data_IF_113301982910
#
_entry.id   IF_113301982910
#
_cell.length_a   1.000
_cell.length_b   1.000
_cell.length_c   1.000
_cell.angle_alpha   90.00
_cell.angle_beta   90.00
_cell.angle_gamma   90.00
#
_symmetry.space_group_name_H-M   'P 1'
#
loop_
_entity.id
_entity.type
_entity.pdbx_description
1 polymer ?
#
# COMPACT_ATOMS: atom_id res chain seq x y z
N UNK A 1 4.42 -5.07 8.77
CA UNK A 1 4.86 -5.69 8.03
C UNK A 1 3.31 -6.06 6.96
N UNK A 2 3.13 -5.65 5.71
CA UNK A 2 2.10 -6.09 5.63
C UNK A 2 2.01 -7.67 4.97
N UNK A 3 0.48 -8.51 5.04
CA UNK A 3 0.17 -9.64 4.81
C UNK A 3 0.96 -10.13 3.66
N UNK A 4 0.85 -8.79 2.61
CA UNK A 4 2.14 -9.57 1.40
C UNK A 4 3.28 -9.11 0.42
N UNK A 5 4.23 -9.51 2.10
CA UNK A 5 5.12 -9.44 2.22
C UNK A 5 6.17 -7.54 1.62
N UNK A 6 5.26 -7.16 2.39
CA UNK A 6 6.44 -5.85 2.14
C UNK A 6 5.94 -4.97 3.83
N UNK A 7 7.60 -4.95 3.93
CA UNK A 7 8.14 -4.00 4.83
C UNK A 7 8.22 -2.36 4.90
N UNK A 8 8.61 -2.24 6.09
CA UNK A 8 9.61 -0.86 6.29
C UNK A 8 11.18 -0.85 5.57
N UNK A 9 11.83 0.01 5.53
CA UNK A 9 13.17 -0.38 5.04
C UNK A 9 13.92 -0.77 6.25
N UNK A 10 15.09 -1.51 6.02
CA UNK A 10 16.16 -1.72 6.74
C UNK A 10 16.80 -0.69 7.16
N UNK A 11 16.60 -0.52 8.49
CA UNK A 11 17.57 0.44 9.04
C UNK A 11 16.88 1.65 8.98
N UNK A 12 15.51 2.17 8.40
CA UNK A 12 15.46 3.34 8.23
C UNK A 12 15.72 4.29 7.04
N UNK A 13 16.55 4.00 6.25
CA UNK A 13 17.32 4.67 5.43
C UNK A 13 16.74 4.55 4.00
N UNK A 14 15.92 5.58 3.58
CA UNK A 14 15.58 5.56 2.77
C UNK A 14 16.54 6.14 1.50
N UNK A 15 17.13 5.59 0.54
CA UNK A 15 17.54 5.98 -0.17
C UNK A 15 16.52 6.43 -1.43
N UNK A 16 16.32 8.04 -1.24
CA UNK A 16 15.34 8.49 -1.62
C UNK A 16 14.36 9.71 -1.54
N UNK A 17 14.15 10.83 -1.98
CA UNK A 17 13.25 11.84 -1.71
C UNK A 17 12.06 11.14 -0.77
N UNK A 18 11.33 12.33 -0.29
CA UNK A 18 9.82 11.31 0.31
C UNK A 18 8.72 12.30 -1.25
N UNK A 19 8.03 11.90 -1.21
CA UNK A 19 7.21 12.16 -2.94
C UNK A 19 5.58 12.92 -1.76
N UNK A 20 5.50 13.53 -2.54
CA UNK A 20 3.84 14.33 -2.04
C UNK A 20 2.68 13.99 -3.35
N UNK A 21 1.86 14.03 -2.67
CA UNK A 21 0.21 13.69 -3.41
C UNK A 21 -0.63 14.72 -2.71
N UNK A 22 -1.08 15.38 -3.45
CA UNK A 22 -3.08 15.38 -3.40
C UNK A 22 -3.65 14.40 -3.59
N UNK A 23 -4.39 14.37 -2.83
CA UNK A 23 -5.99 13.02 -2.62
C UNK A 23 -7.26 13.65 -3.09
N UNK A 24 -7.30 14.90 -3.17
CA UNK A 24 -8.64 15.78 -3.57
C UNK A 24 -9.18 15.79 -2.66
N UNK A 25 -8.87 15.65 -1.49
CA UNK A 25 -9.39 15.50 0.11
C UNK A 25 -9.44 17.06 0.88
N UNK A 26 -8.59 17.63 0.13
CA UNK A 26 -8.76 19.37 0.71
C UNK A 26 -7.54 19.78 1.76
N UNK A 27 -6.60 18.45 2.10
CA UNK A 27 -5.29 18.44 2.51
C UNK A 27 -4.78 19.11 1.77
N UNK A 28 -4.65 19.35 0.55
CA UNK A 28 -3.49 20.03 -0.37
C UNK A 28 -2.62 18.66 -0.60
N UNK A 29 -1.24 19.11 -1.04
CA UNK A 29 -0.19 18.30 -0.98
C UNK A 29 0.70 17.63 0.32
N UNK A 30 0.16 16.62 0.50
CA UNK A 30 1.03 15.57 1.95
C UNK A 30 1.92 14.85 1.34
N UNK A 31 3.37 14.68 2.11
CA UNK A 31 3.84 13.68 1.80
C UNK A 31 3.60 12.42 2.43
N UNK A 32 4.23 11.32 1.36
CA UNK A 32 3.59 9.61 2.03
C UNK A 32 4.33 9.90 3.33
N UNK A 33 2.97 8.66 3.67
CA UNK A 33 3.17 8.45 5.28
C UNK A 33 4.61 7.82 5.34
N UNK A 34 4.46 6.52 4.71
CA UNK A 34 5.63 6.06 5.02
C UNK A 34 6.16 5.39 3.34
N UNK A 35 7.82 4.17 3.27
CA UNK A 35 7.78 3.74 2.16
C UNK A 35 7.78 1.68 2.17
N UNK A 36 7.08 1.24 1.58
CA UNK A 36 7.49 -0.11 2.27
C UNK A 36 8.58 -1.30 0.85
N UNK A 37 9.07 -1.87 1.13
CA UNK A 37 10.00 -2.47 0.24
C UNK A 37 9.32 -3.73 0.60
N UNK A 38 9.80 -5.19 -0.80
CA UNK A 38 9.06 -5.76 -0.95
C UNK A 38 10.02 -6.70 -0.28
N UNK A 39 10.11 -7.89 0.90
CA UNK A 39 10.70 -8.37 1.73
C UNK A 39 11.05 -10.20 1.02
N UNK A 40 10.84 -10.34 0.23
CA UNK A 40 10.75 -12.08 -0.26
C UNK A 40 10.31 -13.02 0.83
N UNK A 41 9.66 -12.37 1.96
CA UNK A 41 8.95 -13.49 2.81
C UNK A 41 9.72 -13.41 4.16
N UNK A 42 10.97 -12.56 4.15
CA UNK A 42 11.83 -12.49 4.87
C UNK A 42 11.99 -11.23 5.66
N UNK A 43 11.46 -10.90 7.01
CA UNK A 43 11.06 -10.29 7.85
C UNK A 43 12.11 -9.24 8.16
N UNK A 44 13.30 -9.89 8.27
CA UNK A 44 14.50 -9.89 9.19
C UNK A 44 15.61 -8.60 8.02
N UNK A 45 15.74 -9.45 6.83
CA UNK A 45 17.08 -9.61 6.34
C UNK A 45 16.12 -9.14 4.64
N UNK A 46 15.31 -9.10 4.37
CA UNK A 46 14.34 -9.14 3.06
C UNK A 46 14.13 -7.87 2.51
N UNK A 47 14.38 -6.67 3.32
CA UNK A 47 14.07 -5.26 2.53
C UNK A 47 15.32 -4.70 2.35
N UNK A 48 16.61 -5.41 2.90
CA UNK A 48 18.08 -5.46 2.70
C UNK A 48 18.26 -6.04 1.37
N UNK A 49 18.34 -7.19 1.24
CA UNK A 49 18.39 -7.66 -0.18
C UNK A 49 17.59 -7.25 -1.45
N UNK A 50 16.01 -6.45 -1.23
CA UNK A 50 15.96 -5.56 -1.88
C UNK A 50 16.48 -4.35 -2.43
N UNK A 51 17.15 -3.94 -1.33
CA UNK A 51 17.76 -2.43 -1.54
C UNK A 51 19.01 -2.51 -1.96
N UNK A 52 19.71 -3.91 -1.91
CA UNK A 52 20.75 -4.15 -2.60
C UNK A 52 20.11 -4.85 -4.13
N UNK A 53 19.31 -5.46 -4.70
CA UNK A 53 18.96 -6.36 -6.10
C UNK A 53 17.95 -5.58 -6.73
N UNK A 54 17.48 -4.16 -5.99
CA UNK A 54 16.17 -3.47 -6.63
C UNK A 54 14.99 -4.19 -6.25
N UNK A 55 13.53 -4.04 -6.46
CA UNK A 55 12.40 -4.61 -6.74
C UNK A 55 11.78 -3.85 -6.12
N UNK A 56 10.05 -4.50 -5.68
CA UNK A 56 9.51 -4.01 -5.90
C UNK A 56 8.87 -3.02 -4.46
N UNK A 57 8.52 -1.65 -4.66
CA UNK A 57 8.62 -1.19 -3.80
C UNK A 57 7.05 -0.27 -3.33
N UNK A 58 6.07 0.08 -2.43
CA UNK A 58 4.78 1.04 -2.39
C UNK A 58 5.22 2.30 -1.17
N UNK A 59 4.58 3.36 -1.97
CA UNK A 59 4.51 4.69 -1.50
C UNK A 59 2.90 4.53 -0.86
N UNK A 60 2.25 5.08 0.25
CA UNK A 60 1.30 5.42 0.29
C UNK A 60 0.61 6.65 1.49
N UNK A 61 -0.40 6.89 1.14
CA UNK A 61 -1.58 7.90 1.46
C UNK A 61 -2.61 7.49 2.08
N UNK A 62 -3.04 8.28 3.27
CA UNK A 62 -4.51 7.71 3.59
C UNK A 62 -5.81 8.92 3.05
N UNK A 63 -6.58 9.18 2.35
CA UNK A 63 -7.58 9.95 2.22
C UNK A 63 -8.27 10.25 3.52
N UNK A 64 -8.73 11.68 4.31
CA UNK A 64 -8.93 11.70 5.41
C UNK A 64 -9.02 12.71 5.56
N UNK A 65 -9.15 14.23 4.73
CA UNK A 65 -9.26 15.53 4.49
C UNK A 65 -10.75 15.93 4.59
N UNK A 66 -11.01 16.99 4.79
CA UNK A 66 -12.24 18.12 4.97
C UNK A 66 -12.96 17.73 3.79
N UNK A 67 -12.78 17.97 2.65
CA UNK A 67 -13.74 17.83 1.40
C UNK A 67 -13.89 16.06 0.68
N UNK A 68 -13.10 15.71 1.21
CA UNK A 68 -13.55 14.06 1.08
C UNK A 68 -12.47 13.32 1.85
N UNK A 69 -13.23 12.64 2.68
CA UNK A 69 -12.64 11.71 3.75
C UNK A 69 -13.51 9.90 3.78
N UNK A 70 -13.14 9.38 2.58
CA UNK A 70 -13.20 7.83 2.09
C UNK A 70 -12.48 7.09 3.49
N UNK A 71 -11.08 7.39 4.14
CA UNK A 71 -11.11 6.44 4.66
C UNK A 71 -10.02 5.34 3.94
N UNK A 72 -9.99 5.37 2.74
CA UNK A 72 -9.12 4.95 1.59
C UNK A 72 -7.50 4.92 1.71
N UNK A 73 -6.93 4.10 1.62
CA UNK A 73 -5.65 4.19 1.26
C UNK A 73 -5.10 3.83 -0.39
N UNK A 74 -4.22 5.56 -0.62
CA UNK A 74 -3.39 5.71 -1.74
C UNK A 74 -2.39 5.09 -1.98
N UNK A 75 -2.22 4.00 -2.79
CA UNK A 75 -1.01 3.18 -2.63
C UNK A 75 -0.12 3.91 -3.97
N UNK A 76 1.03 4.42 -4.39
CA UNK A 76 1.88 4.25 -5.56
C UNK A 76 3.06 2.79 -5.33
N UNK A 77 2.63 2.24 -6.49
CA UNK A 77 3.63 0.78 -6.40
C UNK A 77 4.43 0.78 -7.61
N UNK A 78 5.75 0.30 -7.46
CA UNK A 78 6.84 0.71 -8.69
C UNK A 78 7.61 -0.70 -8.04
N UNK A 79 8.73 -0.65 -9.69
CA UNK A 79 10.17 -1.81 -9.17
C UNK A 79 11.16 -0.68 -9.58
N UNK A 80 12.57 -0.66 -8.72
CA UNK A 80 13.56 -0.04 -8.48
C UNK A 80 14.60 -0.87 -9.43
N UNK A 81 15.14 -0.67 -9.90
CA UNK A 81 16.52 -1.18 -10.08
C UNK A 81 17.30 -1.58 -9.00
N UNK A 82 18.58 -2.14 -8.90
CA UNK A 82 19.75 -2.03 -7.84
C UNK A 82 20.09 -1.41 -7.18
N UNK A 83 20.66 -1.16 -5.93
CA UNK A 83 21.75 0.04 -5.50
C UNK A 83 22.81 0.61 -6.97
N UNK A 84 23.25 -0.36 -7.51
CA UNK A 84 24.72 -0.33 -8.68
C UNK A 84 23.97 0.61 -9.87
N UNK A 85 22.79 0.75 -9.69
CA UNK A 85 22.05 1.54 -10.55
C UNK A 85 21.04 2.67 -10.34
N UNK A 86 21.39 3.32 -8.98
CA UNK A 86 21.27 4.06 -7.81
C UNK A 86 19.55 4.25 -7.75
N UNK A 87 19.06 2.76 -7.77
CA UNK A 87 17.33 2.88 -7.19
C UNK A 87 16.49 3.38 -8.55
N UNK A 88 17.06 3.58 -10.21
CA UNK A 88 16.07 4.19 -10.77
C UNK A 88 15.20 3.18 -11.22
N UNK A 89 13.86 3.66 -11.29
CA UNK A 89 12.40 3.20 -11.71
C UNK A 89 12.97 2.45 -12.97
N UNK A 90 12.54 0.85 -13.05
CA UNK A 90 13.08 0.03 -14.27
C UNK A 90 11.95 0.81 -15.45
N UNK A 91 12.48 0.19 -16.44
CA UNK A 91 11.33 0.49 -17.97
C UNK A 91 10.08 -0.69 -17.58
N UNK A 92 8.62 0.15 -17.83
CA UNK A 92 7.47 -0.15 -17.35
C UNK A 92 7.79 -0.35 -15.60
N UNK A 93 8.28 -0.05 -14.90
CA UNK A 93 8.06 -0.03 -13.36
C UNK A 93 6.91 0.32 -12.84
N UNK A 94 6.01 1.40 -13.13
CA UNK A 94 5.00 1.99 -12.44
C UNK A 94 4.12 0.18 -12.43
N UNK A 95 3.55 -0.04 -13.69
CA UNK A 95 2.75 -0.93 -14.43
C UNK A 95 3.09 -2.45 -13.97
N UNK A 96 4.17 -2.85 -13.73
CA UNK A 96 5.11 -3.80 -12.81
C UNK A 96 4.77 -3.67 -11.67
N UNK A 97 5.32 -2.60 -11.06
CA UNK A 97 4.43 -2.67 -9.79
C UNK A 97 3.31 -2.77 -9.17
N UNK A 98 2.44 -2.21 -9.48
CA UNK A 98 1.05 -2.14 -9.47
C UNK A 98 0.65 -3.56 -9.52
N UNK A 99 1.44 -4.30 -10.79
CA UNK A 99 0.76 -5.77 -10.65
C UNK A 99 1.56 -6.63 -10.16
N UNK A 100 2.60 -6.37 -9.69
CA UNK A 100 3.11 -7.56 -8.40
C UNK A 100 2.17 -7.34 -7.05
N UNK A 101 2.11 -5.82 -6.61
CA UNK A 101 1.17 -5.77 -5.20
C UNK A 101 0.09 -6.45 -5.73
N UNK A 102 -0.94 -6.26 -6.78
CA UNK A 102 -1.90 -6.47 -6.74
C UNK A 102 -2.38 -8.13 -6.85
N UNK A 103 -1.72 -8.75 -7.36
CA UNK A 103 -1.18 -9.82 -7.68
C UNK A 103 -1.15 -10.65 -5.92
N UNK A 104 -0.33 -10.09 -5.65
CA UNK A 104 0.40 -10.75 -4.04
C UNK A 104 -1.21 -10.20 -3.20
N UNK A 105 -1.86 -8.93 -3.46
CA UNK A 105 -2.96 -9.20 -2.36
C UNK A 105 -4.33 -10.05 -2.50
N UNK A 106 -4.25 -10.39 -3.92
CA UNK A 106 -5.80 -10.93 -4.53
C UNK A 106 -5.43 -12.61 -4.72
N UNK A 107 -4.50 -13.38 -4.24
CA UNK A 107 -3.84 -14.50 -4.10
C UNK A 107 -5.63 -15.35 -3.61
N UNK A 108 -5.80 -16.39 -3.79
CA UNK A 108 -7.07 -16.96 -3.81
C UNK A 108 -7.37 -17.75 -2.97
N UNK A 109 -5.99 -17.87 -2.14
CA UNK A 109 -5.78 -19.02 -1.08
C UNK A 109 -6.47 -17.76 0.32
N UNK A 110 -6.25 -15.89 -0.11
CA UNK A 110 -5.96 -14.99 1.09
C UNK A 110 -4.27 -14.76 1.35
N UNK A 111 -4.35 -14.15 2.29
CA UNK A 111 -2.96 -13.86 2.85
C UNK A 111 -2.92 -14.03 4.15
N UNK A 112 -1.41 -13.68 4.85
CA UNK A 112 -1.48 -13.99 5.94
C UNK A 112 -0.42 -13.09 6.78
N UNK A 113 -0.60 -12.16 7.55
CA UNK A 113 -0.19 -11.45 8.81
C UNK A 113 0.93 -12.28 9.54
N UNK A 114 2.15 -12.34 9.14
CA UNK A 114 3.33 -12.94 9.54
C UNK A 114 3.13 -12.64 11.34
N UNK A 115 2.65 -11.13 11.65
CA UNK A 115 3.22 -10.37 12.93
C UNK A 115 1.68 -10.93 13.66
N UNK A 116 0.84 -10.28 13.05
CA UNK A 116 -0.55 -11.14 13.69
C UNK A 116 -1.49 -12.36 13.55
N UNK A 117 -0.69 -12.70 12.88
CA UNK A 117 -1.89 -13.91 12.41
C UNK A 117 -3.15 -13.76 11.71
N UNK A 118 -3.34 -12.61 11.12
CA UNK A 118 -4.47 -12.29 11.02
C UNK A 118 -4.84 -12.95 9.32
N UNK A 119 -5.78 -13.51 8.91
CA UNK A 119 -5.89 -13.73 7.38
C UNK A 119 -6.51 -13.02 6.62
N UNK A 120 -6.47 -12.20 5.12
CA UNK A 120 -7.16 -11.61 4.52
C UNK A 120 -7.34 -12.30 3.16
N UNK A 121 -8.53 -11.84 2.66
CA UNK A 121 -8.74 -11.65 1.04
C UNK A 121 -8.93 -10.59 0.93
N UNK A 122 -8.63 -10.41 -0.55
CA UNK A 122 -8.70 -9.09 -1.43
C UNK A 122 -9.23 -9.55 -2.75
N UNK A 123 -10.43 -8.54 -2.90
CA UNK A 123 -10.96 -8.09 -4.50
C UNK A 123 -10.57 -7.25 -5.12
N UNK A 124 -10.07 -7.65 -6.64
CA UNK A 124 -9.74 -6.06 -7.45
C UNK A 124 -10.67 -5.79 -8.61
N UNK A 125 -10.79 -4.74 -8.62
CA UNK A 125 -11.43 -4.07 -9.79
C UNK A 125 -10.61 -2.99 -10.66
N UNK A 126 -10.61 -3.90 -12.23
CA UNK A 126 -9.51 -2.95 -12.76
C UNK A 126 -10.45 -1.66 -13.71
N UNK A 127 -9.61 -0.39 -12.94
CA UNK A 127 -10.59 1.02 -13.55
C UNK A 127 -9.45 1.76 -14.73
N UNK A 128 -10.45 2.18 -15.43
CA UNK A 128 -9.79 3.24 -16.77
C UNK A 128 -9.91 4.44 -16.89
N UNK A 129 -9.39 5.70 -16.93
CA UNK A 129 -9.80 6.99 -17.22
C UNK A 129 -9.49 8.05 -16.36
N UNK A 130 -9.07 7.45 -15.21
CA UNK A 130 -8.10 7.91 -14.09
C UNK A 130 -6.61 8.58 -14.20
N UNK A 131 -5.78 8.31 -15.08
CA UNK A 131 -4.50 8.10 -15.57
C UNK A 131 -4.88 7.91 -17.20
N UNK A 132 -3.98 8.74 -18.21
CA UNK A 132 -3.78 8.88 -19.45
C UNK A 132 -3.57 7.77 -19.51
N UNK A 133 -3.76 7.27 -20.38
CA UNK A 133 -3.00 5.21 -21.37
C UNK A 133 -2.17 5.87 -21.87
N UNK A 134 -0.91 4.63 -22.30
CA UNK A 134 0.51 4.81 -23.16
C UNK A 134 0.72 6.73 -22.37
N UNK A 135 1.04 7.30 -21.43
CA UNK A 135 0.91 8.44 -21.41
C UNK A 135 1.83 8.49 -19.83
N UNK A 136 3.35 9.13 -19.52
CA UNK A 136 3.90 9.53 -18.49
C UNK A 136 3.67 10.84 -18.10
N UNK A 137 2.34 11.78 -18.83
CA UNK A 137 2.25 13.19 -18.14
C UNK A 137 1.29 12.72 -16.94
N UNK A 138 2.14 13.93 -15.94
CA UNK A 138 1.72 13.20 -14.63
C UNK A 138 2.39 12.28 -13.85
N UNK A 139 3.53 11.65 -14.21
CA UNK A 139 3.90 10.42 -13.60
C UNK A 139 5.51 10.60 -13.30
N UNK A 140 5.78 10.42 -12.38
CA UNK A 140 7.50 10.31 -11.94
C UNK A 140 8.62 9.99 -13.20
N UNK A 141 9.49 9.88 -13.09
CA UNK A 141 10.42 10.03 -14.27
C UNK A 141 10.02 9.90 -15.54
N UNK A 142 9.28 10.48 -16.11
CA UNK A 142 8.55 10.37 -16.91
C UNK A 142 7.88 9.39 -17.88
N UNK A 143 7.73 8.31 -16.77
CA UNK A 143 7.58 6.69 -17.46
C UNK A 143 6.15 6.44 -17.53
N UNK A 144 6.10 6.22 -18.88
CA UNK A 144 4.48 6.13 -19.66
C UNK A 144 4.12 4.93 -18.78
N UNK A 145 2.75 4.61 -18.81
CA UNK A 145 1.69 4.10 -17.88
C UNK A 145 0.44 3.32 -18.62
N UNK A 146 0.12 2.33 -18.95
CA UNK A 146 -0.80 1.66 -19.22
C UNK A 146 -2.46 2.77 -18.90
N UNK A 147 -2.18 3.49 -18.06
CA UNK A 147 -3.20 4.06 -17.61
C UNK A 147 -4.55 3.47 -16.28
N UNK A 148 -4.03 2.60 -16.25
CA UNK A 148 -4.99 0.99 -15.43
C UNK A 148 -4.56 1.35 -13.55
N UNK A 149 -6.01 1.69 -13.00
CA UNK A 149 -5.52 1.68 -11.62
C UNK A 149 -6.65 0.61 -11.12
N UNK A 150 -5.89 0.02 -10.05
CA UNK A 150 -6.31 -0.87 -9.50
C UNK A 150 -7.28 -0.54 -7.99
N UNK A 151 -8.25 -1.16 -8.11
CA UNK A 151 -8.81 -0.73 -6.48
C UNK A 151 -9.42 -1.98 -5.93
N UNK A 152 -8.66 -2.19 -4.85
CA UNK A 152 -8.38 -3.20 -3.88
C UNK A 152 -9.57 -3.33 -3.10
N UNK A 153 -10.85 -4.07 -2.56
CA UNK A 153 -11.19 -4.09 -1.34
C UNK A 153 -10.58 -5.32 -0.74
N UNK A 154 -10.33 -4.91 0.54
CA UNK A 154 -9.67 -6.22 1.28
C UNK A 154 -10.77 -6.50 2.60
N UNK A 155 -11.08 -8.03 2.72
CA UNK A 155 -11.49 -8.01 4.04
C UNK A 155 -10.38 -8.63 4.90
N UNK A 156 -10.96 -9.07 6.27
CA UNK A 156 -10.06 -9.80 7.46
C UNK A 156 -11.41 -10.84 7.39
N UNK A 157 -10.47 -11.98 7.33
CA UNK A 157 -10.96 -13.38 7.13
C UNK A 157 -10.92 -14.07 8.25
N UNK A 158 -9.81 -14.12 9.01
CA UNK A 158 -9.29 -14.29 10.50
C UNK A 158 -8.88 -13.20 11.20
N UNK A 159 -9.34 -13.28 12.61
CA UNK A 159 -8.81 -12.33 13.35
C UNK A 159 -7.10 -12.78 13.46
N UNK A 160 -7.14 -13.27 13.97
CA UNK A 160 -5.50 -14.47 14.44
C UNK A 160 -5.24 -13.93 15.65
N UNK A 161 -4.02 -14.40 16.21
CA UNK A 161 -4.07 -13.88 17.45
C UNK A 161 -2.02 -14.15 17.97
N UNK A 162 -2.09 -12.87 17.95
CA UNK A 162 -0.58 -12.62 18.96
C UNK A 162 -0.51 -13.80 20.13
N UNK A 163 0.46 -14.74 20.31
CA UNK A 163 0.82 -15.13 21.69
C UNK A 163 0.82 -14.18 22.79
N UNK A 164 0.17 -13.89 23.78
CA UNK A 164 0.42 -12.71 24.56
C UNK A 164 1.60 -13.46 25.13
N UNK A 165 2.47 -12.54 25.51
CA UNK A 165 3.77 -12.56 25.99
C UNK A 165 3.37 -12.62 27.59
N UNK A 166 3.82 -14.03 27.91
CA UNK A 166 2.90 -14.54 29.38
C UNK A 166 3.59 -13.53 30.27
N UNK A 167 2.47 -13.39 30.83
CA UNK A 167 2.27 -12.71 32.17
C UNK A 167 1.25 -12.86 33.00
N UNK A 168 2.40 -13.56 34.02
CA UNK A 168 1.67 -14.06 34.95
C UNK A 168 -0.05 -13.17 35.43
N UNK A 169 -1.04 -13.56 36.29
CA UNK A 169 -2.01 -13.27 36.52
C UNK A 169 -2.15 -12.21 37.63
N UNK A 170 -2.93 -10.90 37.28
CA UNK A 170 -3.66 -10.44 38.68
C UNK A 170 -4.75 -9.75 37.76
N UNK A 171 -5.94 -10.20 37.98
CA UNK A 171 -7.33 -9.73 37.74
C UNK A 171 -7.68 -7.79 38.12
N UNK A 172 -7.98 -7.39 37.41
CA UNK A 172 -8.93 -5.61 37.38
C UNK A 172 -9.40 -5.85 36.16
N UNK A 173 -10.59 -5.97 35.98
CA UNK A 173 -12.14 -5.45 35.22
C UNK A 173 -12.00 -4.57 34.68
N UNK A 174 -11.85 -3.68 33.48
CA UNK A 174 -12.32 -2.68 32.78
C UNK A 174 -12.96 -2.55 31.58
N UNK A 175 -14.08 -2.13 31.58
CA UNK A 175 -15.03 -2.56 30.31
C UNK A 175 -15.04 -2.57 29.10
N UNK A 176 -15.34 -3.54 28.38
CA UNK A 176 -15.17 -3.98 26.92
C UNK A 176 -16.30 -3.12 25.88
N UNK A 177 -15.60 -1.73 25.83
CA UNK A 177 -16.65 -0.77 24.72
C UNK A 177 -16.09 -1.07 23.35
N UNK A 178 -16.60 -2.25 22.85
CA UNK A 178 -16.42 -2.97 21.08
C UNK A 178 -17.48 -1.89 20.64
N UNK A 179 -16.53 -0.89 20.11
CA UNK A 179 -17.64 0.16 18.93
C UNK A 179 -18.17 -1.49 17.88
N UNK A 180 -19.21 -0.63 17.69
CA UNK A 180 -19.55 -1.94 16.17
C UNK A 180 -19.36 -0.93 15.01
N UNK A 181 -18.85 -2.05 14.42
CA UNK A 181 -18.61 -1.64 12.73
C UNK A 181 -19.73 -1.91 12.06
N UNK A 182 -20.54 -1.11 11.61
CA UNK A 182 -21.81 -1.55 11.13
C UNK A 182 -21.74 -1.02 9.31
N UNK A 183 -21.95 -2.45 8.72
CA UNK A 183 -21.41 -2.79 7.48
C UNK A 183 -22.77 -1.91 6.38
N UNK A 184 -22.17 -0.55 6.45
CA UNK A 184 -23.04 -0.40 4.75
C UNK A 184 -22.29 1.39 5.14
N UNK A 185 -21.25 1.49 3.89
CA UNK A 185 -21.74 2.57 3.01
C UNK A 185 -20.83 2.27 1.73
N UNK A 186 -21.42 1.99 0.73
CA UNK A 186 -20.75 2.08 -0.83
C UNK A 186 -20.26 3.18 -1.10
N UNK A 187 -19.14 3.68 -0.74
CA UNK A 187 -18.44 4.98 -1.40
C UNK A 187 -18.15 4.49 -2.69
N UNK A 188 -18.58 5.74 -3.92
CA UNK A 188 -18.08 6.18 -5.18
C UNK A 188 -17.66 7.48 -4.84
N UNK A 189 -16.01 7.00 -5.14
CA UNK A 189 -15.39 8.35 -5.17
C UNK A 189 -14.26 8.33 -6.74
N UNK A 190 -15.36 9.42 -7.76
CA UNK A 190 -14.38 9.86 -9.09
C UNK A 190 -13.90 10.97 -8.18
N UNK A 191 -12.16 11.55 -8.40
CA UNK A 191 -12.06 12.84 -9.06
C UNK A 191 -10.90 12.98 -9.82
N UNK A 192 -11.02 13.92 -10.46
CA UNK A 192 -10.04 14.07 -11.23
C UNK A 192 -8.97 15.27 -10.27
N UNK A 193 -7.56 14.89 -10.99
CA UNK A 193 -6.44 16.45 -10.09
C UNK A 193 -5.26 15.68 -10.26
N UNK A 194 -4.33 16.19 -11.32
CA UNK A 194 -3.16 15.68 -11.37
C UNK A 194 -2.36 16.05 -10.18
N UNK A 195 -1.14 15.48 -9.80
CA UNK A 195 0.32 15.27 -11.00
C UNK A 195 1.02 14.25 -9.28
N UNK A 196 1.27 13.17 -9.74
CA UNK A 196 2.57 12.25 -8.82
C UNK A 196 2.15 11.67 -8.20
N UNK A 197 1.27 10.65 -8.30
CA UNK A 197 1.58 9.38 -7.57
C UNK A 197 0.15 8.24 -8.27
N UNK A 198 0.78 7.25 -8.86
CA UNK A 198 -0.71 6.36 -9.07
C UNK A 198 -0.73 6.00 -8.14
N UNK A 199 -2.55 6.32 -8.02
CA UNK A 199 -3.54 5.92 -6.94
C UNK A 199 -3.70 5.03 -7.58
N UNK A 200 -3.34 3.93 -6.26
CA UNK A 200 -4.25 2.28 -6.13
C UNK A 200 -5.06 2.97 -4.65
N UNK A 201 -6.22 2.70 -4.60
CA UNK A 201 -7.66 2.27 -3.66
C UNK A 201 -7.93 1.51 -3.61
N UNK A 202 -7.17 1.48 -1.83
CA UNK A 202 -7.67 -0.24 -0.65
C UNK A 202 -8.26 0.68 0.15
N UNK A 203 -9.72 0.00 -0.29
CA UNK A 203 -11.61 0.17 0.75
C UNK A 203 -10.70 -0.64 1.68
N UNK A 204 -11.17 -0.20 2.78
CA UNK A 204 -11.52 -1.47 4.63
C UNK A 204 -12.58 -1.09 4.81
#
# INVERSE_FOLDING_TARGET
MWSIQYSEEFLGQSLGERQAANLGDGNGQLNQTDILRYNFGDPNYGTLQESINGGSHVRYWKQNGSEADSGAWFVAASVEEPASQNHMIVPNGYDLGRDVFTGNATLSNGTISIQTNRTFSATVEWMDGFLKANSSEGINHAIATDGRVAVLTIKVTGEGSTAAAGTTSSATSLLSSSLPFTTSDRVKVLLTGALGAVAMAVLV
#
